data_IF_227423749455
#
_entry.id   IF_227423749455
#
_cell.length_a   1.000
_cell.length_b   1.000
_cell.length_c   1.000
_cell.angle_alpha   90.00
_cell.angle_beta   90.00
_cell.angle_gamma   90.00
#
_symmetry.space_group_name_H-M   'P 1'
#
loop_
_entity.id
_entity.type
_entity.pdbx_description
1 polymer ?
#
# COMPACT_ATOMS: atom_id res chain seq x y z
N UNK A 1 -34.52 -20.80 28.73
CA UNK A 1 -35.23 -19.65 28.10
C UNK A 1 -35.96 -18.65 29.54
N UNK A 2 -34.83 -17.77 29.99
CA UNK A 2 -35.48 -17.03 31.09
C UNK A 2 -36.56 -15.82 30.61
N UNK A 3 -37.43 -16.06 31.35
CA UNK A 3 -38.86 -15.24 31.90
C UNK A 3 -38.15 -13.65 32.45
N UNK A 4 -37.26 -13.35 32.55
CA UNK A 4 -37.05 -12.50 33.46
C UNK A 4 -36.80 -10.45 33.67
N UNK A 5 -37.30 -10.21 32.21
CA UNK A 5 -37.44 -9.47 31.95
C UNK A 5 -38.68 -8.49 31.89
N UNK A 6 -39.77 -9.25 32.52
CA UNK A 6 -41.04 -8.02 32.32
C UNK A 6 -41.10 -7.47 33.22
N UNK A 7 -40.97 -6.43 33.50
CA UNK A 7 -40.72 -5.28 34.78
C UNK A 7 -42.13 -5.49 35.67
N UNK A 8 -42.02 -5.37 36.92
CA UNK A 8 -43.14 -5.83 37.83
C UNK A 8 -44.32 -4.53 37.55
N UNK A 9 -44.28 -3.64 37.48
CA UNK A 9 -45.67 -3.03 36.65
C UNK A 9 -46.35 -3.41 35.35
N UNK A 10 -45.82 -4.22 34.96
CA UNK A 10 -45.98 -4.48 33.62
C UNK A 10 -47.06 -5.68 33.73
N UNK A 11 -46.36 -6.84 34.71
CA UNK A 11 -47.11 -7.94 35.35
C UNK A 11 -48.27 -7.95 36.15
N UNK A 12 -47.91 -6.83 37.00
CA UNK A 12 -49.55 -6.37 38.22
C UNK A 12 -50.38 -5.86 37.01
N UNK A 13 -50.25 -4.85 35.98
CA UNK A 13 -51.04 -4.78 35.01
C UNK A 13 -52.15 -5.68 34.13
N UNK A 14 -50.68 -7.22 33.63
CA UNK A 14 -51.59 -7.91 33.12
C UNK A 14 -52.39 -8.96 33.85
N UNK A 15 -52.16 -9.48 35.47
CA UNK A 15 -52.72 -10.02 36.70
C UNK A 15 -54.16 -9.27 36.56
N UNK A 16 -53.94 -7.98 37.06
CA UNK A 16 -55.54 -7.08 36.81
C UNK A 16 -56.15 -7.28 35.13
N UNK A 17 -56.09 -7.01 34.26
CA UNK A 17 -56.57 -7.46 33.08
C UNK A 17 -57.09 -8.66 32.84
N UNK A 18 -56.37 -9.64 33.67
CA UNK A 18 -57.10 -11.28 33.45
C UNK A 18 -58.11 -11.43 34.34
N UNK A 19 -57.63 -10.85 35.53
CA UNK A 19 -58.97 -10.76 36.90
C UNK A 19 -60.23 -10.27 36.35
N UNK A 20 -60.05 -8.99 35.33
CA UNK A 20 -61.78 -8.24 34.86
C UNK A 20 -61.93 -9.15 33.93
N UNK A 21 -60.91 -9.69 33.20
CA UNK A 21 -61.48 -11.02 31.92
C UNK A 21 -62.45 -11.96 32.75
N UNK A 22 -61.65 -12.70 33.69
CA UNK A 22 -62.09 -13.69 34.21
C UNK A 22 -63.34 -13.54 34.81
N UNK A 23 -63.37 -12.25 35.63
CA UNK A 23 -65.18 -12.40 36.03
C UNK A 23 -66.18 -11.96 35.63
N UNK A 24 -65.77 -10.97 34.29
CA UNK A 24 -66.78 -11.05 33.10
C UNK A 24 -67.15 -12.39 32.09
N UNK A 25 -66.19 -13.35 32.38
CA UNK A 25 -66.29 -14.73 32.03
C UNK A 25 -66.94 -15.42 33.18
N UNK A 26 -66.61 -14.89 34.43
CA UNK A 26 -67.78 -16.20 35.27
C UNK A 26 -69.13 -15.66 35.51
N UNK A 27 -69.72 -14.10 35.21
CA UNK A 27 -70.99 -13.90 35.31
C UNK A 27 -71.45 -14.42 34.26
N UNK A 28 -70.69 -14.30 32.80
CA UNK A 28 -71.59 -14.65 31.50
C UNK A 28 -71.76 -16.09 31.81
N UNK A 29 -70.94 -16.97 32.25
CA UNK A 29 -71.64 -18.72 32.52
C UNK A 29 -72.48 -18.71 33.73
N UNK A 30 -72.46 -17.91 34.69
CA UNK A 30 -74.30 -17.60 35.39
C UNK A 30 -74.89 -17.32 35.26
N UNK A 31 -74.88 -16.16 34.43
CA UNK A 31 -76.14 -15.62 33.75
C UNK A 31 -77.25 -17.02 32.02
N UNK A 32 -75.53 -17.54 31.69
CA UNK A 32 -76.27 -19.07 30.91
C UNK A 32 -76.32 -20.24 32.03
N UNK A 33 -76.11 -20.77 32.41
CA UNK A 33 -76.44 -21.37 33.04
C UNK A 33 -78.30 -21.20 33.98
N UNK A 34 -78.73 -20.01 34.15
CA UNK A 34 -79.40 -19.68 34.62
C UNK A 34 -80.33 -19.97 33.44
N UNK A 35 -80.42 -19.28 32.61
CA UNK A 35 -80.95 -19.49 31.03
C UNK A 35 -81.11 -20.90 30.57
N UNK A 36 -80.21 -21.47 31.11
CA UNK A 36 -80.26 -23.55 30.75
C UNK A 36 -81.44 -23.69 31.91
N UNK A 37 -81.62 -23.54 33.20
CA UNK A 37 -82.08 -23.72 33.99
C UNK A 37 -83.41 -23.77 33.95
N UNK A 38 -84.17 -22.19 33.61
CA UNK A 38 -85.00 -21.91 33.07
C UNK A 38 -85.53 -22.52 31.79
N UNK A 39 -85.09 -23.23 30.81
CA UNK A 39 -84.99 -24.01 30.12
C UNK A 39 -85.71 -24.98 30.40
N UNK A 40 -85.38 -25.88 31.50
CA UNK A 40 -85.64 -27.05 31.96
C UNK A 40 -86.55 -27.07 33.09
N UNK A 41 -87.54 -25.89 32.98
CA UNK A 41 -88.23 -25.84 34.08
C UNK A 41 -89.93 -25.45 33.29
N UNK A 42 -89.66 -25.65 31.65
CA UNK A 42 -91.13 -25.55 30.89
C UNK A 42 -92.07 -24.62 31.02
N UNK A 43 -91.06 -22.98 31.46
CA UNK A 43 -91.93 -21.91 31.05
C UNK A 43 -91.88 -21.28 29.83
N UNK A 44 -93.35 -20.91 29.40
CA UNK A 44 -93.19 -21.13 27.76
C UNK A 44 -92.40 -19.45 27.63
N UNK A 45 -91.56 -19.19 27.13
CA UNK A 45 -90.58 -18.07 26.66
C UNK A 45 -91.26 -16.94 25.87
N UNK A 46 -91.40 -15.95 26.25
CA UNK A 46 -92.33 -14.54 25.74
C UNK A 46 -91.25 -14.32 24.70
N UNK A 47 -91.58 -13.75 23.29
CA UNK A 47 -91.02 -14.21 21.71
C UNK A 47 -89.99 -12.45 22.06
N UNK A 48 -89.77 -11.87 23.50
CA UNK A 48 -88.89 -10.70 23.04
C UNK A 48 -87.82 -10.44 22.99
N UNK A 49 -86.97 -11.40 24.07
CA UNK A 49 -85.75 -11.45 24.34
C UNK A 49 -84.27 -11.95 23.70
N UNK A 50 -84.57 -12.47 22.52
CA UNK A 50 -83.17 -12.87 21.84
C UNK A 50 -81.86 -12.37 21.23
N UNK A 51 -82.39 -10.99 21.76
CA UNK A 51 -81.12 -10.58 20.66
C UNK A 51 -79.87 -9.54 21.40
N UNK A 52 -80.15 -9.70 22.93
CA UNK A 52 -79.10 -10.06 23.91
C UNK A 52 -78.10 -10.22 23.38
N UNK A 53 -77.72 -11.67 24.15
CA UNK A 53 -76.40 -12.00 23.96
C UNK A 53 -75.40 -12.18 22.69
N UNK A 54 -76.10 -12.22 21.42
CA UNK A 54 -75.62 -12.31 20.02
C UNK A 54 -74.58 -10.87 19.79
N UNK A 55 -74.70 -10.01 20.29
CA UNK A 55 -73.96 -8.85 19.83
C UNK A 55 -73.02 -8.55 21.21
N UNK A 56 -73.55 -9.14 22.18
CA UNK A 56 -71.85 -9.10 23.19
C UNK A 56 -71.05 -9.89 22.21
N UNK A 57 -71.01 -11.19 21.78
CA UNK A 57 -70.00 -12.24 21.38
C UNK A 57 -69.33 -11.38 19.76
N UNK A 58 -70.52 -10.45 19.25
CA UNK A 58 -69.65 -10.02 18.14
C UNK A 58 -68.59 -8.75 18.59
N UNK A 59 -69.16 -7.90 19.48
CA UNK A 59 -68.42 -6.99 20.31
C UNK A 59 -66.91 -7.28 20.62
N UNK A 60 -67.10 -8.49 21.64
CA UNK A 60 -66.14 -9.27 22.03
C UNK A 60 -64.88 -9.93 20.77
N UNK A 61 -65.57 -10.24 19.86
CA UNK A 61 -65.13 -10.80 19.11
C UNK A 61 -64.00 -9.02 17.82
N UNK A 62 -64.99 -8.31 17.97
CA UNK A 62 -64.44 -6.97 16.96
C UNK A 62 -63.17 -6.60 18.26
N UNK A 63 -63.97 -6.48 19.73
CA UNK A 63 -62.63 -6.25 20.25
C UNK A 63 -60.96 -7.16 20.79
N UNK A 64 -61.62 -8.36 19.93
CA UNK A 64 -60.06 -9.25 20.20
C UNK A 64 -59.52 -9.07 18.98
N UNK A 65 -59.82 -8.82 17.99
CA UNK A 65 -59.64 -8.81 16.42
C UNK A 65 -58.96 -7.44 16.68
N UNK A 66 -59.27 -6.32 17.37
CA UNK A 66 -58.77 -4.69 16.96
C UNK A 66 -57.60 -4.98 17.72
N UNK A 67 -57.41 -5.49 19.02
CA UNK A 67 -55.98 -5.78 20.28
C UNK A 67 -55.29 -6.62 20.00
N UNK A 68 -55.99 -7.72 18.87
CA UNK A 68 -54.58 -8.31 18.27
C UNK A 68 -53.45 -8.20 17.11
N UNK A 69 -54.56 -7.08 16.59
CA UNK A 69 -54.00 -6.30 15.34
C UNK A 69 -53.24 -5.56 16.10
N UNK A 70 -53.33 -4.53 16.78
CA UNK A 70 -52.78 -3.35 17.70
C UNK A 70 -51.41 -4.05 18.06
N UNK A 71 -51.67 -5.10 19.00
CA UNK A 71 -50.57 -5.75 19.52
C UNK A 71 -49.49 -6.13 18.69
N UNK A 72 -49.89 -6.80 17.46
CA UNK A 72 -49.16 -7.62 16.85
C UNK A 72 -48.24 -6.32 15.86
N UNK A 73 -48.62 -5.01 15.79
CA UNK A 73 -48.14 -4.02 15.23
C UNK A 73 -46.80 -3.66 16.10
N UNK A 74 -47.34 -3.23 17.13
CA UNK A 74 -46.53 -3.17 18.01
C UNK A 74 -45.51 -4.13 18.37
N UNK A 75 -45.36 -5.45 18.63
CA UNK A 75 -44.23 -6.38 18.16
C UNK A 75 -43.51 -6.09 17.18
N UNK A 76 -44.16 -5.66 15.89
CA UNK A 76 -43.41 -5.74 14.86
C UNK A 76 -42.08 -4.14 14.72
N UNK A 77 -42.70 -3.72 15.00
CA UNK A 77 -42.27 -2.00 15.81
C UNK A 77 -40.95 -2.35 16.06
N UNK A 78 -41.41 -3.40 17.58
CA UNK A 78 -40.02 -3.48 18.45
C UNK A 78 -38.93 -4.31 17.82
N UNK A 79 -39.11 -4.90 16.74
CA UNK A 79 -38.31 -6.26 15.84
C UNK A 79 -37.57 -4.85 14.55
N UNK A 80 -38.57 -4.35 14.45
CA UNK A 80 -37.94 -2.95 13.32
C UNK A 80 -36.36 -2.28 14.35
N UNK A 81 -36.43 -2.16 15.26
CA UNK A 81 -35.90 -0.96 15.64
C UNK A 81 -34.56 -2.26 16.32
N UNK A 82 -34.68 -3.33 16.39
CA UNK A 82 -33.78 -4.17 16.48
C UNK A 82 -32.75 -4.51 15.51
N UNK A 83 -33.70 -4.54 14.28
CA UNK A 83 -32.76 -4.86 12.93
C UNK A 83 -32.08 -4.16 12.46
N UNK A 84 -32.82 -2.33 12.91
CA UNK A 84 -31.57 -1.27 12.57
C UNK A 84 -30.32 -0.65 13.60
N UNK A 85 -30.92 -1.09 14.68
CA UNK A 85 -29.54 -1.39 15.60
C UNK A 85 -28.25 -1.96 14.91
N UNK A 86 -29.18 -3.52 14.83
CA UNK A 86 -28.04 -4.98 14.58
C UNK A 86 -27.48 -4.15 12.70
N UNK A 87 -27.95 -3.71 11.76
CA UNK A 87 -27.71 -3.18 10.69
C UNK A 87 -26.71 -2.04 10.85
N UNK A 88 -27.07 -0.70 11.42
CA UNK A 88 -26.11 0.22 11.64
C UNK A 88 -24.83 -0.36 12.55
N UNK A 89 -25.15 -0.78 13.52
CA UNK A 89 -23.36 -1.68 13.98
C UNK A 89 -22.90 -2.92 12.91
N UNK A 90 -23.54 -3.56 12.44
CA UNK A 90 -22.42 -4.34 11.18
C UNK A 90 -21.74 -2.91 10.15
N UNK A 91 -22.75 -2.25 9.63
CA UNK A 91 -22.11 -1.17 8.97
C UNK A 91 -21.08 -0.34 9.45
N UNK A 92 -21.24 0.21 10.65
CA UNK A 92 -19.99 0.27 11.57
C UNK A 92 -19.06 -0.68 11.69
N UNK A 93 -18.50 -1.55 11.98
CA UNK A 93 -17.66 -2.55 11.61
C UNK A 93 -17.11 -2.96 10.58
N UNK A 94 -18.03 -2.39 8.93
CA UNK A 94 -17.32 -2.57 7.86
C UNK A 94 -16.34 -1.68 7.61
N UNK A 95 -17.30 0.04 8.35
CA UNK A 95 -16.70 0.80 7.85
C UNK A 95 -15.12 0.81 8.89
N UNK A 96 -14.91 -0.03 9.78
CA UNK A 96 -13.69 0.13 11.03
C UNK A 96 -12.56 -0.97 9.83
N UNK A 97 -13.22 -1.95 9.33
CA UNK A 97 -12.62 -2.51 9.17
C UNK A 97 -12.28 -2.51 7.44
N UNK A 98 -12.71 -1.92 6.71
CA UNK A 98 -12.52 -1.07 5.71
C UNK A 98 -11.18 -0.02 5.94
N UNK A 99 -11.41 1.27 6.62
CA UNK A 99 -10.60 1.93 6.95
C UNK A 99 -9.56 1.17 7.52
N UNK A 100 -9.08 0.37 8.34
CA UNK A 100 -7.91 -0.66 9.39
C UNK A 100 -7.19 -1.21 7.64
N UNK A 101 -8.15 -1.87 7.08
CA UNK A 101 -7.43 -2.86 5.68
C UNK A 101 -6.69 -1.67 5.11
N UNK A 102 -7.21 -0.47 4.42
CA UNK A 102 -6.89 0.67 3.37
C UNK A 102 -4.95 1.39 4.36
N UNK A 103 -5.65 1.55 5.72
CA UNK A 103 -4.28 1.93 6.10
C UNK A 103 -3.26 0.60 6.15
N UNK A 104 -3.89 -0.25 6.29
CA UNK A 104 -2.43 -1.10 6.05
C UNK A 104 -1.92 -1.77 4.66
N UNK A 105 -2.74 -1.44 3.86
CA UNK A 105 -2.17 -1.79 2.53
C UNK A 105 -1.58 -0.15 2.36
N UNK A 106 -1.74 1.13 2.19
CA UNK A 106 -0.83 2.02 1.81
C UNK A 106 0.51 2.17 3.07
N UNK A 107 0.46 1.81 3.91
CA UNK A 107 1.26 1.32 5.20
C UNK A 107 2.60 0.28 4.11
N UNK A 108 1.80 -0.98 3.58
CA UNK A 108 2.89 -1.84 3.28
C UNK A 108 2.91 -1.58 1.79
N UNK A 109 2.33 -0.46 1.14
CA UNK A 109 3.04 -0.08 -0.36
C UNK A 109 4.29 0.90 0.23
N UNK A 110 4.19 1.62 1.05
CA UNK A 110 4.99 2.94 1.56
C UNK A 110 6.35 2.28 1.82
N UNK A 111 5.71 0.79 2.50
CA UNK A 111 7.40 0.13 3.20
C UNK A 111 8.02 -0.47 2.10
N UNK A 112 7.03 -0.92 1.08
CA UNK A 112 7.98 -1.55 -0.48
C UNK A 112 8.80 -0.68 -1.25
N UNK A 113 8.13 0.81 -1.06
CA UNK A 113 8.84 1.64 -1.79
C UNK A 113 9.90 2.29 -0.81
N UNK A 114 9.81 1.93 0.25
CA UNK A 114 10.92 2.87 1.16
C UNK A 114 12.12 1.52 0.71
N UNK A 115 11.33 0.28 0.93
CA UNK A 115 12.63 -0.62 0.18
C UNK A 115 13.43 -0.59 -0.58
N UNK A 116 12.58 -0.60 -1.73
CA UNK A 116 12.93 -0.26 -3.32
C UNK A 116 14.06 1.17 -3.95
N UNK A 117 13.67 1.64 -3.05
CA UNK A 117 14.19 3.04 -2.68
C UNK A 117 15.05 2.81 -2.47
N UNK A 118 15.31 2.25 -0.87
CA UNK A 118 16.67 1.96 0.16
C UNK A 118 17.37 1.01 -1.01
N UNK A 119 17.08 -0.14 -1.53
CA UNK A 119 18.13 -0.76 -2.69
C UNK A 119 18.57 -0.69 -3.58
N UNK A 120 17.68 0.60 -4.73
CA UNK A 120 18.37 1.34 -5.40
C UNK A 120 19.75 2.14 -5.20
N UNK A 121 19.37 3.04 -4.08
CA UNK A 121 20.30 3.92 -3.13
C UNK A 121 21.45 2.83 -2.79
N UNK A 122 21.63 1.95 -2.30
CA UNK A 122 22.35 0.93 -2.07
C UNK A 122 23.38 -0.01 -3.28
N UNK A 123 22.36 -0.11 -4.22
CA UNK A 123 23.04 -0.46 -5.22
C UNK A 123 23.76 0.56 -6.47
N UNK A 124 23.25 1.70 -6.33
CA UNK A 124 23.78 3.14 -6.98
C UNK A 124 25.15 3.13 -6.58
N UNK A 125 25.18 3.36 -4.55
CA UNK A 125 26.47 3.47 -4.14
C UNK A 125 27.26 2.57 -4.35
N UNK A 126 26.68 0.93 -4.40
CA UNK A 126 27.93 0.18 -4.67
C UNK A 126 28.81 0.81 -6.28
N UNK A 127 27.89 0.30 -6.91
CA UNK A 127 27.98 0.96 -8.60
C UNK A 127 29.57 2.23 -8.43
N UNK A 128 28.82 2.87 -8.07
CA UNK A 128 29.93 4.32 -7.45
C UNK A 128 31.33 3.82 -6.84
N UNK A 129 31.35 2.66 -5.68
CA UNK A 129 32.50 2.42 -5.23
C UNK A 129 33.29 1.49 -5.78
N UNK A 130 32.43 0.70 -6.78
CA UNK A 130 33.42 -0.03 -8.01
C UNK A 130 33.74 0.75 -9.24
N UNK A 131 33.07 2.06 -9.15
CA UNK A 131 33.99 2.69 -10.52
C UNK A 131 33.40 2.60 -11.93
N UNK A 132 33.26 3.61 -12.75
CA UNK A 132 33.32 3.60 -14.46
C UNK A 132 34.86 3.53 -14.59
N UNK A 133 35.25 2.44 -15.59
CA UNK A 133 36.35 1.87 -16.29
C UNK A 133 36.50 2.60 -17.74
N UNK A 134 37.62 2.95 -17.97
CA UNK A 134 37.66 3.13 -19.83
C UNK A 134 38.97 2.57 -20.03
N UNK A 135 39.46 2.33 -21.16
CA UNK A 135 40.69 1.86 -21.43
C UNK A 135 40.87 2.39 -22.96
N UNK A 136 42.11 2.50 -23.30
CA UNK A 136 42.57 2.93 -24.67
C UNK A 136 43.71 2.29 -24.56
N UNK A 137 43.75 1.41 -26.50
CA UNK A 137 45.23 1.58 -26.89
C UNK A 137 45.93 2.45 -27.69
N UNK A 138 46.90 2.87 -27.32
CA UNK A 138 47.57 4.02 -27.95
C UNK A 138 49.27 3.35 -28.27
N UNK A 139 49.21 3.51 -29.63
CA UNK A 139 50.48 3.03 -30.54
C UNK A 139 51.49 3.83 -30.13
N UNK A 140 52.47 3.24 -30.58
CA UNK A 140 53.97 4.09 -30.26
C UNK A 140 53.96 5.73 -31.05
N UNK A 141 54.28 6.12 -30.80
CA UNK A 141 54.69 7.41 -31.81
C UNK A 141 55.27 7.38 -32.86
N UNK A 142 54.82 7.76 -34.27
CA UNK A 142 55.40 7.77 -35.53
C UNK A 142 55.95 9.00 -35.42
N UNK A 143 57.03 9.19 -35.77
CA UNK A 143 58.04 10.94 -36.46
C UNK A 143 57.42 10.59 -37.82
N UNK A 144 56.04 11.61 -37.54
CA UNK A 144 55.32 12.53 -39.23
C UNK A 144 57.05 13.25 -39.52
N UNK A 145 56.80 13.24 -40.92
CA UNK A 145 58.31 14.00 -41.05
C UNK A 145 58.40 14.16 -42.82
N UNK A 146 58.61 14.74 -43.44
CA UNK A 146 58.77 14.97 -44.63
C UNK A 146 60.11 14.95 -45.26
N UNK A 147 60.33 14.49 -46.24
CA UNK A 147 61.93 13.35 -46.05
C UNK A 147 62.84 14.77 -45.77
N UNK A 148 63.69 14.99 -44.83
CA UNK A 148 64.96 15.27 -44.25
C UNK A 148 64.91 16.45 -43.16
N UNK A 149 63.34 16.33 -42.36
CA UNK A 149 62.82 16.41 -41.31
C UNK A 149 63.18 15.54 -40.19
N UNK A 150 63.89 14.94 -39.28
CA UNK A 150 63.58 13.54 -38.64
C UNK A 150 62.88 14.24 -37.40
N UNK A 151 61.61 14.68 -36.94
CA UNK A 151 60.88 14.78 -36.14
C UNK A 151 60.97 13.70 -34.64
N UNK A 152 61.67 14.29 -33.76
CA UNK A 152 62.07 13.61 -32.57
C UNK A 152 60.73 13.77 -31.91
N UNK A 153 60.01 12.31 -31.72
CA UNK A 153 59.30 11.85 -30.68
C UNK A 153 59.38 12.29 -29.07
N UNK A 154 58.70 13.96 -28.75
CA UNK A 154 58.85 14.42 -27.78
C UNK A 154 57.61 14.43 -27.59
N UNK A 155 57.57 14.61 -25.97
CA UNK A 155 56.17 14.65 -25.39
C UNK A 155 55.12 16.06 -26.15
N UNK A 156 55.52 16.69 -26.85
CA UNK A 156 54.83 18.19 -27.33
C UNK A 156 54.52 17.50 -29.07
N UNK A 157 55.35 16.61 -29.44
CA UNK A 157 54.86 16.29 -30.99
C UNK A 157 54.01 14.65 -30.57
N UNK A 158 53.73 14.28 -29.45
CA UNK A 158 53.01 13.12 -29.17
C UNK A 158 51.76 13.56 -29.65
N UNK A 159 50.67 12.23 -29.91
CA UNK A 159 49.36 12.20 -30.46
C UNK A 159 49.03 12.58 -28.90
N UNK A 160 47.93 13.52 -28.30
CA UNK A 160 47.14 13.80 -27.34
C UNK A 160 45.65 13.10 -27.25
N UNK A 161 45.38 12.20 -26.97
CA UNK A 161 44.10 11.52 -26.75
C UNK A 161 43.25 11.67 -25.20
N UNK A 162 41.84 11.74 -25.69
CA UNK A 162 41.71 11.98 -24.30
C UNK A 162 40.67 10.36 -23.99
N UNK A 163 40.70 10.03 -22.74
CA UNK A 163 40.28 8.56 -22.29
C UNK A 163 38.95 9.44 -21.44
N UNK A 164 37.53 8.72 -21.31
CA UNK A 164 36.63 9.03 -21.14
C UNK A 164 35.49 8.02 -20.67
N UNK A 165 35.41 8.19 -19.09
CA UNK A 165 34.35 7.01 -18.67
C UNK A 165 33.10 8.02 -18.47
N UNK A 166 32.16 7.29 -18.85
CA UNK A 166 30.91 7.67 -18.24
C UNK A 166 30.51 7.39 -16.90
N UNK A 167 30.07 8.45 -16.69
CA UNK A 167 29.14 8.57 -14.97
C UNK A 167 27.50 8.88 -15.48
N UNK A 168 27.21 8.82 -13.90
CA UNK A 168 25.16 9.25 -13.97
C UNK A 168 25.35 11.15 -13.98
N UNK A 169 25.00 11.74 -14.30
CA UNK A 169 24.99 13.16 -14.34
C UNK A 169 25.06 13.65 -12.89
N UNK A 170 24.27 13.48 -11.72
CA UNK A 170 23.91 13.73 -10.62
C UNK A 170 24.91 13.18 -9.64
N UNK A 171 25.93 12.26 -10.04
CA UNK A 171 27.43 11.56 -9.24
C UNK A 171 28.06 12.76 -9.56
N UNK A 172 28.93 13.01 -8.09
CA UNK A 172 30.18 13.48 -7.77
C UNK A 172 31.06 12.38 -7.62
N UNK A 173 32.27 12.95 -8.69
CA UNK A 173 33.83 12.46 -8.50
C UNK A 173 34.36 12.34 -7.09
N UNK A 174 34.65 10.94 -6.62
CA UNK A 174 35.68 10.59 -5.60
C UNK A 174 37.08 10.46 -5.87
N UNK A 175 37.34 10.08 -6.74
CA UNK A 175 38.53 9.68 -7.17
C UNK A 175 38.78 9.23 -9.08
N UNK A 176 40.02 9.67 -9.57
CA UNK A 176 39.91 8.64 -10.28
C UNK A 176 41.40 8.60 -10.72
N UNK A 177 41.26 7.15 -10.87
CA UNK A 177 42.74 6.31 -10.67
C UNK A 177 43.12 6.09 -12.06
N UNK A 178 43.99 6.17 -12.10
CA UNK A 178 45.13 6.55 -13.60
C UNK A 178 45.84 5.20 -14.13
N UNK A 179 45.86 4.41 -14.76
CA UNK A 179 46.46 3.31 -14.64
C UNK A 179 47.44 3.45 -16.58
N UNK A 180 48.66 2.56 -16.24
CA UNK A 180 49.29 2.93 -17.56
C UNK A 180 50.54 1.83 -17.36
N UNK A 181 50.37 0.32 -18.77
CA UNK A 181 51.13 -0.49 -19.06
C UNK A 181 51.76 -0.59 -20.47
N UNK A 182 52.69 -1.42 -20.88
CA UNK A 182 52.65 -1.86 -22.05
C UNK A 182 51.95 -2.86 -22.66
N UNK A 183 51.36 -2.72 -23.61
CA UNK A 183 50.15 -3.82 -24.45
C UNK A 183 50.50 -4.54 -24.41
N UNK A 184 51.63 -5.46 -24.40
CA UNK A 184 52.25 -6.64 -24.28
C UNK A 184 52.64 -7.23 -22.71
N UNK A 185 52.16 -6.48 -21.43
CA UNK A 185 53.11 -6.00 -20.43
C UNK A 185 51.83 -7.39 -19.85
N UNK A 186 52.19 -8.33 -18.83
CA UNK A 186 51.24 -9.09 -17.94
C UNK A 186 50.93 -8.79 -17.10
N UNK A 187 51.44 -7.69 -16.20
CA UNK A 187 51.94 -6.74 -15.21
C UNK A 187 50.07 -6.53 -14.93
N UNK A 188 49.66 -6.61 -13.15
CA UNK A 188 48.74 -6.69 -12.65
C UNK A 188 48.44 -4.67 -12.56
N UNK A 189 47.21 -4.66 -12.66
CA UNK A 189 46.37 -2.92 -13.24
C UNK A 189 46.97 -2.39 -11.54
N UNK A 190 46.80 -2.89 -10.40
CA UNK A 190 47.49 -2.35 -9.46
C UNK A 190 48.55 -1.92 -9.57
N UNK A 191 49.46 -2.80 -10.05
CA UNK A 191 51.22 -2.40 -9.92
C UNK A 191 51.59 -1.29 -10.96
N UNK A 192 50.53 -0.88 -12.08
CA UNK A 192 50.56 -0.10 -13.03
C UNK A 192 50.31 1.44 -13.23
N UNK A 193 50.03 1.30 -11.33
CA UNK A 193 48.72 2.87 -11.15
C UNK A 193 50.00 3.99 -11.40
N UNK A 194 49.60 4.82 -11.75
CA UNK A 194 50.36 6.53 -11.69
C UNK A 194 49.57 7.34 -11.15
N UNK A 195 50.36 8.21 -11.32
CA UNK A 195 49.86 10.08 -10.92
C UNK A 195 49.31 10.89 -11.81
N UNK A 196 48.22 11.69 -11.60
CA UNK A 196 48.28 12.61 -12.93
C UNK A 196 49.74 13.57 -12.81
N UNK A 197 50.07 13.86 -13.60
CA UNK A 197 51.39 14.59 -14.17
C UNK A 197 52.41 13.49 -14.19
N UNK A 198 52.71 12.78 -13.65
CA UNK A 198 53.63 11.48 -14.02
C UNK A 198 54.43 11.27 -15.12
N UNK A 199 55.54 11.02 -15.98
CA UNK A 199 55.91 10.11 -16.63
C UNK A 199 56.23 8.90 -16.13
N UNK A 200 55.31 8.37 -17.19
CA UNK A 200 55.24 6.61 -17.16
C UNK A 200 56.17 5.70 -17.95
N UNK A 201 57.16 6.30 -18.16
CA UNK A 201 58.11 5.75 -19.18
C UNK A 201 57.89 6.64 -20.92
N UNK A 202 58.34 7.72 -21.01
CA UNK A 202 57.76 8.08 -22.46
C UNK A 202 56.33 8.32 -22.47
N UNK A 203 55.28 8.28 -21.69
CA UNK A 203 54.01 8.32 -21.62
C UNK A 203 53.37 9.09 -20.03
N UNK A 204 52.23 10.06 -20.19
CA UNK A 204 51.82 10.72 -19.35
C UNK A 204 50.15 10.94 -19.39
N UNK A 205 49.72 11.31 -18.24
CA UNK A 205 48.41 11.51 -18.08
C UNK A 205 48.56 13.21 -17.91
N UNK A 206 47.22 13.78 -18.56
CA UNK A 206 47.41 15.55 -17.62
C UNK A 206 47.36 15.67 -16.33
N UNK A 207 47.94 16.98 -15.42
CA UNK A 207 47.71 16.92 -14.53
C UNK A 207 45.98 17.21 -14.10
N UNK A 208 45.05 17.41 -14.96
CA UNK A 208 43.76 17.40 -14.71
C UNK A 208 42.81 16.47 -15.71
N UNK A 209 41.80 16.05 -15.19
CA UNK A 209 40.61 15.55 -15.44
C UNK A 209 39.76 16.58 -16.04
N UNK A 210 38.71 16.62 -17.06
CA UNK A 210 37.55 17.61 -17.67
C UNK A 210 36.56 16.61 -17.28
N UNK A 211 35.51 17.58 -17.29
CA UNK A 211 34.03 16.79 -17.12
C UNK A 211 33.46 17.71 -18.07
N UNK A 212 32.83 16.30 -19.23
CA UNK A 212 31.37 17.27 -19.83
C UNK A 212 30.65 16.09 -19.97
N UNK A 213 29.24 17.07 -20.23
CA UNK A 213 28.19 16.72 -20.18
C UNK A 213 27.57 15.27 -21.55
N UNK A 214 27.42 14.88 -20.77
CA UNK A 214 27.10 13.57 -22.20
C UNK A 214 25.40 12.78 -21.93
N UNK A 215 24.79 14.03 -22.46
CA UNK A 215 23.32 14.03 -22.80
C UNK A 215 22.48 14.70 -21.39
N UNK A 216 21.41 14.11 -21.36
CA UNK A 216 20.44 14.12 -19.65
C UNK A 216 20.96 13.66 -18.94
N UNK A 217 21.45 12.37 -19.15
CA UNK A 217 21.38 11.56 -17.91
C UNK A 217 22.73 11.32 -17.23
N UNK A 218 23.63 11.80 -18.22
CA UNK A 218 25.20 11.27 -18.00
C UNK A 218 26.37 12.13 -18.11
N UNK A 219 27.51 12.29 -17.61
CA UNK A 219 28.25 13.00 -17.58
C UNK A 219 29.60 11.97 -17.87
N UNK A 220 30.65 12.72 -19.04
CA UNK A 220 31.90 12.10 -19.39
C UNK A 220 33.21 12.79 -18.27
N UNK A 221 33.86 12.10 -17.40
CA UNK A 221 35.10 12.32 -16.76
C UNK A 221 36.58 11.65 -18.16
N UNK A 222 36.44 12.87 -17.96
CA UNK A 222 37.57 12.45 -19.39
C UNK A 222 39.35 12.95 -18.48
N UNK A 223 40.22 11.83 -19.24
CA UNK A 223 41.94 12.24 -18.51
C UNK A 223 42.47 12.16 -19.90
N UNK A 224 43.29 13.24 -20.46
CA UNK A 224 44.44 13.68 -21.01
C UNK A 224 45.34 12.52 -21.61
N UNK A 225 45.78 11.72 -21.90
CA UNK A 225 46.68 11.09 -22.10
C UNK A 225 48.03 10.99 -23.44
N UNK A 226 48.86 10.94 -23.24
CA UNK A 226 50.01 11.38 -24.12
C UNK A 226 51.00 10.16 -24.16
N UNK A 227 51.07 9.49 -25.51
CA UNK A 227 52.35 8.56 -25.32
C UNK A 227 53.12 9.19 -26.42
N UNK A 228 54.39 9.37 -25.75
CA UNK A 228 56.20 9.51 -27.29
C UNK A 228 56.68 8.35 -27.22
N UNK A 229 56.63 7.16 -26.78
CA UNK A 229 57.35 6.06 -27.21
C UNK A 229 57.23 5.86 -28.53
N UNK A 230 58.50 5.68 -29.14
CA UNK A 230 58.97 5.45 -30.53
C UNK A 230 58.59 4.05 -30.79
N UNK A 231 58.75 3.00 -29.60
CA UNK A 231 58.79 1.52 -29.93
C UNK A 231 57.56 0.80 -29.30
N UNK A 232 57.17 1.45 -28.09
CA UNK A 232 56.05 1.08 -27.22
C UNK A 232 54.83 1.29 -27.50
N UNK A 233 53.86 0.57 -27.37
CA UNK A 233 52.79 0.96 -27.43
C UNK A 233 51.97 0.21 -25.96
N UNK A 234 51.18 1.35 -25.84
CA UNK A 234 50.57 1.57 -23.85
C UNK A 234 49.16 1.80 -24.16
N UNK A 235 48.80 0.84 -23.17
CA UNK A 235 47.38 0.39 -22.99
C UNK A 235 47.27 1.53 -21.57
N UNK A 236 46.52 2.85 -21.74
CA UNK A 236 45.99 3.43 -20.62
C UNK A 236 44.65 3.26 -20.21
N UNK A 237 44.42 3.55 -18.87
CA UNK A 237 43.03 2.94 -18.44
C UNK A 237 43.02 4.06 -17.09
N UNK A 238 41.45 4.66 -17.31
CA UNK A 238 40.87 5.19 -15.91
C UNK A 238 40.45 4.47 -15.43
N UNK A 239 39.95 4.61 -14.03
CA UNK A 239 38.80 4.22 -13.13
C UNK A 239 38.17 5.22 -12.50
N UNK A 240 37.10 5.70 -12.21
CA UNK A 240 36.66 6.90 -12.22
C UNK A 240 35.04 5.99 -10.94
N UNK A 241 35.69 6.39 -9.50
CA UNK A 241 34.99 6.14 -8.58
C UNK A 241 34.00 7.26 -8.29
N UNK A 242 32.85 7.42 -7.86
CA UNK A 242 31.51 8.64 -7.71
C UNK A 242 30.96 7.81 -6.32
N UNK A 243 30.03 9.03 -5.96
CA UNK A 243 28.61 8.82 -5.03
C UNK A 243 27.57 9.56 -6.17
N UNK A 244 26.53 8.55 -5.59
CA UNK A 244 25.07 8.98 -6.45
C UNK A 244 24.27 9.69 -4.92
#
# INVERSE_FOLDING_TARGET
MDFSHLSEPLMASMIGALATVAAALVQLRISWRREIRERERGQPITKKTRRGPVIFIFVLAAAAAVGGFALSQYFVSLREGDRDTLRADLQSKLSEINATAMRLEQARTNEREQIETGARRAEGQRLGEEGASASVVVGPCKPEGVPGAKQECTEQSALRIAICATVPASATVREVQLYVRAANSKQPWEEARVQAGQDAGQARFADKFTERPDGDAGKQICQGFANWSGEKSRIARILVKYAL
#
